data_IF_825379561851
#
_entry.id   IF_825379561851
#
_cell.length_a   1.000
_cell.length_b   1.000
_cell.length_c   1.000
_cell.angle_alpha   90.00
_cell.angle_beta   90.00
_cell.angle_gamma   90.00
#
_symmetry.space_group_name_H-M   'P 1'
#
loop_
_entity.id
_entity.type
_entity.pdbx_description
1 polymer ?
#
# COMPACT_ATOMS: atom_id res chain seq x y z
N UNK A 1 20.74 30.37 -5.17
CA UNK A 1 20.03 29.36 -5.37
C UNK A 1 19.11 30.04 -5.34
N UNK A 2 17.91 30.05 -6.36
CA UNK A 2 16.78 30.34 -5.97
C UNK A 2 15.72 29.52 -4.85
N UNK A 3 15.10 30.24 -4.20
CA UNK A 3 14.35 29.51 -2.68
C UNK A 3 13.59 28.73 -3.29
N UNK A 4 13.16 28.76 -4.36
CA UNK A 4 11.88 27.61 -4.95
C UNK A 4 12.75 26.00 -5.64
N UNK A 5 14.07 26.56 -5.91
CA UNK A 5 14.61 25.02 -6.35
C UNK A 5 14.92 24.50 -4.77
N UNK A 6 15.49 25.09 -3.72
CA UNK A 6 15.71 24.50 -2.54
C UNK A 6 14.97 23.62 -1.83
N UNK A 7 13.60 24.35 -2.09
CA UNK A 7 12.33 23.92 -1.16
C UNK A 7 11.75 22.48 -2.52
N UNK A 8 12.30 22.49 -3.72
CA UNK A 8 12.01 21.55 -4.40
C UNK A 8 13.03 20.11 -3.94
N UNK A 9 13.66 20.23 -4.05
CA UNK A 9 15.31 19.50 -3.60
C UNK A 9 15.12 19.05 -2.14
N UNK A 10 14.78 19.50 -1.28
CA UNK A 10 14.41 19.01 0.12
C UNK A 10 12.89 18.15 -0.20
N UNK A 11 11.83 18.70 -0.55
CA UNK A 11 10.95 17.69 -0.66
C UNK A 11 10.98 16.94 -1.50
N UNK A 12 11.79 16.88 -2.66
CA UNK A 12 12.22 15.51 -3.16
C UNK A 12 13.08 14.62 -2.43
N UNK A 13 14.05 15.09 -1.28
CA UNK A 13 14.82 13.81 -0.37
C UNK A 13 14.17 13.61 0.32
N UNK A 14 13.21 14.51 1.08
CA UNK A 14 12.43 13.81 2.10
C UNK A 14 11.13 13.16 1.99
N UNK A 15 10.93 13.43 0.43
CA UNK A 15 9.93 11.79 -0.21
C UNK A 15 10.48 10.39 -0.20
N UNK A 16 12.07 10.97 -0.55
CA UNK A 16 12.97 9.51 -1.06
C UNK A 16 13.34 8.94 0.29
N UNK A 17 13.24 9.27 1.08
CA UNK A 17 13.94 9.24 2.71
C UNK A 17 12.60 8.21 3.32
N UNK A 18 11.42 8.97 2.68
CA UNK A 18 10.12 7.96 3.61
C UNK A 18 9.89 6.56 2.48
N UNK A 19 10.10 7.21 1.76
CA UNK A 19 9.63 5.96 0.56
C UNK A 19 10.85 5.00 0.94
N UNK A 20 12.19 5.00 1.34
CA UNK A 20 13.10 4.27 1.57
C UNK A 20 13.09 3.49 2.94
N UNK A 21 12.35 4.40 4.07
CA UNK A 21 11.58 4.03 5.55
C UNK A 21 10.99 3.02 5.46
N UNK A 22 9.87 3.37 3.68
CA UNK A 22 8.63 2.71 3.86
C UNK A 22 8.96 0.89 3.73
N UNK A 23 10.26 0.91 2.71
CA UNK A 23 10.60 -0.48 2.47
C UNK A 23 11.63 -1.36 3.42
N UNK A 24 12.51 -0.39 3.99
CA UNK A 24 13.25 -0.83 5.59
C UNK A 24 12.55 -1.33 6.55
N UNK A 25 11.86 -1.07 7.02
CA UNK A 25 11.19 -1.29 8.16
C UNK A 25 10.27 -2.33 7.96
N UNK A 26 9.54 -2.40 6.73
CA UNK A 26 9.19 -3.98 6.79
C UNK A 26 9.91 -5.26 6.30
N UNK A 27 10.70 -4.74 6.06
CA UNK A 27 12.03 -5.99 5.33
C UNK A 27 12.84 -6.27 6.90
N UNK A 28 12.76 -5.27 7.85
CA UNK A 28 13.19 -5.74 8.84
C UNK A 28 12.54 -6.20 10.17
N UNK A 29 11.22 -5.87 10.48
CA UNK A 29 10.21 -6.31 11.03
C UNK A 29 9.75 -7.82 10.82
N UNK A 30 9.16 -7.63 9.27
CA UNK A 30 8.68 -8.87 9.24
C UNK A 30 9.55 -10.09 9.28
N UNK A 31 10.59 -10.95 9.12
CA UNK A 31 11.06 -11.96 9.46
C UNK A 31 11.53 -11.75 11.39
N UNK A 32 11.82 -10.49 11.85
CA UNK A 32 11.52 -10.80 13.46
C UNK A 32 9.83 -11.38 13.79
N UNK A 33 9.25 -10.87 13.62
CA UNK A 33 7.66 -10.91 13.52
C UNK A 33 7.27 -12.48 13.29
N UNK A 34 7.67 -13.05 12.09
CA UNK A 34 7.41 -14.75 11.85
C UNK A 34 8.23 -15.53 12.95
N UNK A 35 9.54 -15.23 13.39
CA UNK A 35 10.13 -16.06 14.29
C UNK A 35 9.47 -15.73 15.77
N UNK A 36 9.19 -14.38 15.81
CA UNK A 36 8.71 -14.54 17.79
C UNK A 36 7.50 -14.86 17.98
N UNK A 37 6.39 -14.89 16.96
CA UNK A 37 5.45 -14.90 17.10
C UNK A 37 4.44 -16.14 16.28
N UNK A 38 5.72 -16.60 15.54
CA UNK A 38 5.16 -17.85 14.39
C UNK A 38 4.36 -17.07 13.61
N UNK A 39 4.12 -18.27 12.16
CA UNK A 39 3.01 -17.84 11.24
C UNK A 39 1.84 -18.13 11.41
N UNK A 40 1.23 -18.96 12.05
CA UNK A 40 0.06 -18.76 12.77
C UNK A 40 -0.65 -17.48 13.02
N UNK A 41 0.13 -17.01 14.30
CA UNK A 41 -0.44 -15.65 14.57
C UNK A 41 -0.09 -14.22 13.99
N UNK A 42 1.03 -14.26 13.17
CA UNK A 42 1.17 -13.48 12.09
C UNK A 42 0.18 -13.73 10.70
N UNK A 43 -0.61 -15.07 10.48
CA UNK A 43 -1.35 -15.07 9.85
C UNK A 43 -2.68 -14.26 10.15
N UNK A 44 -3.08 -14.23 11.20
CA UNK A 44 -4.06 -13.56 12.32
C UNK A 44 -4.52 -11.92 12.24
N UNK A 45 -3.09 -11.88 12.34
CA UNK A 45 -1.97 -10.58 12.73
C UNK A 45 -2.57 -9.49 10.87
N UNK A 46 -1.82 -10.52 9.72
CA UNK A 46 -2.16 -10.08 8.72
C UNK A 46 -3.80 -9.94 7.82
N UNK A 47 -4.71 -10.79 8.44
CA UNK A 47 -6.07 -11.12 8.14
C UNK A 47 -6.66 -9.46 9.02
N UNK A 48 -6.13 -9.94 9.84
CA UNK A 48 -7.01 -8.43 10.78
C UNK A 48 -6.40 -7.07 9.88
N UNK A 49 -5.17 -6.77 9.88
CA UNK A 49 -4.44 -5.92 9.22
C UNK A 49 -5.20 -5.60 7.84
N UNK A 50 -5.72 -6.72 6.70
CA UNK A 50 -5.99 -6.58 5.81
C UNK A 50 -7.34 -5.87 5.66
N UNK A 51 -8.20 -6.19 6.78
CA UNK A 51 -9.72 -5.23 7.21
C UNK A 51 -9.61 -4.18 7.78
N UNK A 52 -8.37 -3.93 8.31
CA UNK A 52 -8.21 -2.69 8.87
C UNK A 52 -7.83 -1.66 7.81
N UNK A 53 -7.05 -2.32 6.46
CA UNK A 53 -7.18 -1.19 5.20
C UNK A 53 -8.04 -0.65 4.50
N UNK A 54 -8.82 -1.43 4.42
CA UNK A 54 -10.09 -1.22 4.44
C UNK A 54 -11.25 0.21 4.88
N UNK A 55 -11.26 0.13 5.90
CA UNK A 55 -11.82 1.39 6.99
C UNK A 55 -10.64 2.81 6.62
N UNK A 56 -9.19 2.01 7.27
CA UNK A 56 -8.32 3.21 6.63
C UNK A 56 -8.57 4.31 5.41
N UNK A 57 -8.74 3.12 4.06
CA UNK A 57 -8.86 3.61 2.86
C UNK A 57 -10.58 4.70 3.10
N UNK A 58 -11.29 4.30 3.52
CA UNK A 58 -12.91 4.88 3.75
C UNK A 58 -12.62 5.88 4.72
N UNK A 59 -11.48 5.89 5.74
CA UNK A 59 -11.35 7.26 6.37
C UNK A 59 -10.57 8.42 5.95
N UNK A 60 -9.69 8.05 4.86
CA UNK A 60 -9.04 9.01 3.89
C UNK A 60 -9.78 9.11 2.74
N UNK A 61 -10.57 8.65 1.90
CA UNK A 61 -11.38 8.95 1.33
C UNK A 61 -10.94 9.48 -0.02
N UNK A 62 -9.38 9.36 -0.30
CA UNK A 62 -9.00 10.34 -1.18
C UNK A 62 -8.43 11.59 -1.04
N UNK A 63 -8.85 12.24 0.36
CA UNK A 63 -8.39 13.64 0.47
C UNK A 63 -6.87 14.05 0.60
N UNK A 64 -6.25 12.91 0.98
CA UNK A 64 -4.61 12.71 0.73
C UNK A 64 -4.44 13.47 -0.89
N UNK A 65 -4.93 13.29 -2.09
CA UNK A 65 -5.37 14.42 -3.31
C UNK A 65 -5.85 15.39 -3.76
N UNK A 66 -7.47 15.00 -3.24
CA UNK A 66 -8.52 16.19 -3.39
C UNK A 66 -8.13 17.26 -2.40
N UNK A 67 -7.61 17.31 -0.99
CA UNK A 67 -7.31 18.38 0.07
C UNK A 67 -6.10 18.81 -0.41
N UNK A 68 -5.15 17.89 -0.99
CA UNK A 68 -3.54 18.47 -1.32
C UNK A 68 -3.94 19.57 -2.25
N UNK A 69 -5.09 19.42 -3.43
CA UNK A 69 -5.24 20.54 -4.14
C UNK A 69 -5.85 21.34 -3.63
N UNK A 70 -7.04 21.37 -2.85
CA UNK A 70 -7.87 22.95 -2.62
C UNK A 70 -6.93 23.40 -1.70
N UNK A 71 -5.76 22.85 -0.69
CA UNK A 71 -4.96 24.17 -0.54
C UNK A 71 -4.04 24.57 -1.13
N UNK A 72 -3.40 23.43 -1.92
CA UNK A 72 -2.51 24.39 -2.76
C UNK A 72 -2.85 25.69 -3.64
N UNK A 73 -4.36 25.50 -4.26
CA UNK A 73 -4.91 26.65 -4.56
C UNK A 73 -5.49 27.80 -4.02
N UNK A 74 -4.78 27.52 -2.63
CA UNK A 74 -5.93 28.83 -1.85
C UNK A 74 -4.04 29.05 -0.32
N UNK A 75 -3.06 28.68 -0.52
CA UNK A 75 -1.83 28.46 0.33
C UNK A 75 -1.57 30.08 0.71
N UNK A 76 -1.85 30.56 0.00
CA UNK A 76 -1.41 32.34 0.93
C UNK A 76 -2.60 32.77 1.81
N UNK A 77 -3.91 32.15 1.95
CA UNK A 77 -5.05 32.61 2.20
C UNK A 77 -5.80 31.56 3.33
N UNK A 78 -4.56 32.08 4.75
CA UNK A 78 -4.50 31.15 5.90
C UNK A 78 -6.01 30.86 6.55
N UNK A 79 -7.20 31.89 6.13
CA UNK A 79 -8.54 31.38 6.89
C UNK A 79 -9.26 31.08 5.75
N UNK A 80 -8.87 30.40 4.55
CA UNK A 80 -9.31 29.78 3.56
C UNK A 80 -9.03 27.91 3.73
N UNK A 81 -7.10 27.87 4.04
CA UNK A 81 -6.76 27.00 4.25
C UNK A 81 -7.03 26.53 5.85
N UNK A 82 -7.55 27.19 6.97
CA UNK A 82 -7.90 27.00 7.71
C UNK A 82 -9.87 26.22 7.82
N UNK A 83 -10.47 26.63 7.14
CA UNK A 83 -12.03 26.49 6.44
C UNK A 83 -11.69 25.17 5.68
N UNK A 84 -11.08 24.86 5.11
CA UNK A 84 -11.18 23.76 4.38
C UNK A 84 -10.42 22.74 5.43
N UNK A 85 -9.28 22.93 6.31
CA UNK A 85 -8.51 21.87 7.22
C UNK A 85 -9.62 21.31 7.57
N UNK A 86 -10.98 22.17 8.52
CA UNK A 86 -11.93 21.91 9.45
C UNK A 86 -13.13 21.33 8.61
N UNK A 87 -13.11 21.03 7.14
CA UNK A 87 -14.12 20.79 6.82
C UNK A 87 -14.12 18.62 6.26
N UNK A 88 -12.31 18.80 6.18
CA UNK A 88 -12.21 17.60 6.26
C UNK A 88 -11.38 17.12 7.44
N UNK A 89 -11.23 17.61 8.29
CA UNK A 89 -11.24 16.62 9.43
C UNK A 89 -11.99 16.13 9.98
N UNK A 90 -13.66 16.75 10.10
CA UNK A 90 -14.60 16.75 10.53
C UNK A 90 -15.70 15.22 9.30
N UNK A 91 -15.37 15.45 8.04
CA UNK A 91 -15.66 14.72 7.41
C UNK A 91 -14.86 12.90 7.96
N UNK A 92 -13.23 12.99 8.44
CA UNK A 92 -13.12 11.95 8.88
C UNK A 92 -13.34 11.81 10.07
N UNK A 93 -13.55 12.40 10.99
CA UNK A 93 -14.56 11.92 12.35
C UNK A 93 -15.78 11.25 11.59
N UNK A 94 -16.44 12.20 11.24
CA UNK A 94 -18.21 11.27 10.48
C UNK A 94 -17.42 10.11 9.80
N UNK A 95 -16.45 9.77 8.86
CA UNK A 95 -16.62 8.29 8.49
C UNK A 95 -15.59 7.36 9.14
N UNK A 96 -14.86 8.00 10.33
CA UNK A 96 -14.37 6.95 11.62
C UNK A 96 -15.52 6.79 12.17
N UNK A 97 -16.15 7.26 12.86
CA UNK A 97 -17.62 7.07 13.57
C UNK A 97 -18.09 5.77 13.00
N UNK A 98 -18.80 5.99 11.49
CA UNK A 98 -19.43 5.29 10.45
C UNK A 98 -18.15 3.73 10.54
N UNK A 99 -16.82 3.83 10.37
CA UNK A 99 -16.49 2.76 10.48
C UNK A 99 -16.02 2.24 11.57
N UNK A 100 -16.06 2.69 12.78
CA UNK A 100 -16.33 2.04 14.05
C UNK A 100 -17.40 0.97 13.97
N UNK A 101 -18.86 1.93 14.43
CA UNK A 101 -19.83 1.78 14.29
C UNK A 101 -20.17 0.19 12.79
N UNK A 102 -19.67 0.29 12.31
CA UNK A 102 -19.26 -1.06 10.88
C UNK A 102 -18.48 -1.80 11.36
N UNK A 103 -17.62 -1.51 12.02
CA UNK A 103 -16.55 -2.41 12.48
C UNK A 103 -16.78 -3.24 13.80
N UNK A 104 -17.56 -2.68 14.89
CA UNK A 104 -18.69 -3.15 15.82
C UNK A 104 -19.78 -4.22 15.14
N UNK A 105 -20.55 -4.00 14.55
CA UNK A 105 -21.39 -4.40 13.32
C UNK A 105 -20.58 -6.00 13.06
N UNK A 106 -20.02 -6.10 11.92
CA UNK A 106 -19.05 -6.82 11.94
C UNK A 106 -18.56 -8.16 12.51
N UNK A 107 -18.00 -7.52 14.26
CA UNK A 107 -17.28 -8.11 14.56
C UNK A 107 -18.79 -9.32 15.91
N UNK A 108 -19.76 -8.87 15.66
CA UNK A 108 -20.91 -9.02 16.31
C UNK A 108 -21.55 -9.98 15.44
N UNK A 109 -21.75 -9.66 14.00
CA UNK A 109 -21.96 -10.60 13.00
C UNK A 109 -21.48 -11.48 12.92
N UNK A 110 -20.24 -12.04 11.80
CA UNK A 110 -19.42 -12.49 11.75
C UNK A 110 -18.64 -13.40 12.35
N UNK A 111 -18.30 -14.39 12.97
CA UNK A 111 -18.10 -15.68 13.84
C UNK A 111 -16.44 -15.33 13.28
N UNK A 112 -15.33 -15.20 12.46
CA UNK A 112 -14.07 -15.46 12.24
C UNK A 112 -13.56 -13.78 12.71
N UNK A 113 -14.90 -12.76 12.60
CA UNK A 113 -14.20 -11.19 12.78
C UNK A 113 -14.38 -11.40 14.43
N UNK A 114 -15.65 -12.07 15.12
CA UNK A 114 -15.74 -12.31 17.05
C UNK A 114 -14.00 -12.46 17.30
N UNK A 115 -14.03 -13.72 16.72
CA UNK A 115 -12.54 -14.63 16.89
C UNK A 115 -11.39 -13.73 16.97
N UNK A 116 -11.43 -12.48 16.21
CA UNK A 116 -9.98 -11.76 15.90
C UNK A 116 -10.25 -10.21 16.85
N UNK A 117 -11.25 -10.17 17.26
CA UNK A 117 -12.20 -8.95 17.40
C UNK A 117 -10.81 -7.71 18.33
N UNK A 118 -10.11 -8.51 19.19
CA UNK A 118 -8.88 -7.88 20.10
C UNK A 118 -7.95 -7.22 19.25
N UNK A 119 -7.27 -7.71 18.41
CA UNK A 119 -6.66 -7.47 16.83
C UNK A 119 -7.52 -6.33 16.49
N UNK A 120 -8.95 -6.18 15.46
CA UNK A 120 -9.59 -5.55 14.87
C UNK A 120 -9.27 -4.39 15.62
N UNK A 121 -10.22 -4.15 17.17
CA UNK A 121 -9.95 -2.99 17.86
C UNK A 121 -8.68 -2.12 18.07
N UNK A 122 -7.49 -3.31 18.47
CA UNK A 122 -6.30 -2.26 18.68
C UNK A 122 -5.90 -1.77 17.23
N UNK A 123 -6.31 -2.21 16.10
CA UNK A 123 -5.61 -1.77 14.35
C UNK A 123 -6.45 -1.08 14.15
N UNK A 124 -7.89 -0.41 14.91
CA UNK A 124 -8.47 0.48 14.61
C UNK A 124 -7.72 1.70 14.74
N UNK A 125 -7.17 1.85 16.18
CA UNK A 125 -6.53 2.74 16.92
C UNK A 125 -5.64 3.70 15.22
N UNK A 126 -5.15 3.26 14.75
CA UNK A 126 -4.37 3.31 13.47
C UNK A 126 -4.93 4.05 12.57
N UNK A 127 -6.51 2.97 12.30
CA UNK A 127 -6.93 3.77 11.23
C UNK A 127 -7.83 5.07 11.94
N UNK A 128 -8.31 5.36 12.98
CA UNK A 128 -8.74 6.48 14.25
C UNK A 128 -6.77 7.90 14.16
N UNK A 129 -5.99 7.00 14.30
CA UNK A 129 -4.82 8.27 14.16
C UNK A 129 -4.74 8.91 12.68
N UNK A 130 -4.84 8.40 11.44
CA UNK A 130 -5.32 8.87 10.28
C UNK A 130 -5.92 9.88 9.96
N UNK A 131 -7.02 9.89 11.21
CA UNK A 131 -7.80 11.27 11.26
C UNK A 131 -7.16 12.84 11.31
N UNK A 132 -6.43 12.44 12.43
CA UNK A 132 -5.53 13.44 12.79
C UNK A 132 -3.77 14.11 11.92
N UNK A 133 -3.84 12.74 11.02
CA UNK A 133 -2.40 13.55 10.59
C UNK A 133 -2.64 14.06 9.10
N UNK A 134 -2.92 14.99 9.20
CA UNK A 134 -2.98 15.97 7.71
C UNK A 134 -1.93 16.16 6.85
N UNK A 135 -1.89 14.99 6.35
CA UNK A 135 -0.63 14.59 5.25
C UNK A 135 -1.18 15.69 4.01
N UNK A 136 -2.25 16.02 3.80
CA UNK A 136 -2.78 16.72 2.77
C UNK A 136 -2.19 18.08 2.63
N UNK A 137 -2.60 18.76 4.34
CA UNK A 137 -2.07 20.17 4.33
C UNK A 137 -0.56 20.66 4.35
N UNK A 138 0.51 19.42 4.68
CA UNK A 138 1.75 19.65 4.83
C UNK A 138 1.97 19.27 3.28
N UNK A 139 1.04 18.71 2.23
CA UNK A 139 1.48 18.51 0.61
C UNK A 139 0.88 19.54 -0.11
N UNK A 140 -0.05 20.50 0.16
CA UNK A 140 -0.63 21.66 -0.14
C UNK A 140 0.28 22.62 -0.05
N UNK A 141 0.57 22.97 1.02
CA UNK A 141 1.57 23.85 1.74
C UNK A 141 2.75 23.88 1.15
N UNK A 142 3.83 22.72 0.89
CA UNK A 142 4.86 22.09 0.24
C UNK A 142 6.34 22.01 1.02
N UNK A 143 5.09 21.67 2.85
CA UNK A 143 6.07 21.06 3.41
C UNK A 143 6.43 19.70 4.03
N UNK A 144 6.75 18.96 3.12
CA UNK A 144 7.07 17.76 3.06
C UNK A 144 8.31 17.68 3.98
N UNK A 145 9.06 17.81 5.07
CA UNK A 145 9.75 17.49 5.81
C UNK A 145 9.40 17.24 7.23
N UNK A 146 8.16 18.10 7.53
CA UNK A 146 7.11 17.94 8.46
C UNK A 146 6.76 16.25 8.52
N UNK A 147 6.32 16.21 7.22
CA UNK A 147 5.72 14.98 7.47
C UNK A 147 6.78 13.54 7.71
N UNK A 148 7.93 13.89 6.52
CA UNK A 148 9.36 13.16 6.92
C UNK A 148 9.55 12.74 8.45
N UNK A 149 9.88 13.48 8.97
CA UNK A 149 10.61 13.78 10.40
C UNK A 149 9.56 12.89 11.14
N UNK A 150 7.93 13.21 11.50
CA UNK A 150 7.19 12.77 12.07
C UNK A 150 6.66 11.45 11.51
N UNK A 151 6.64 11.05 10.50
CA UNK A 151 6.22 10.09 9.83
C UNK A 151 7.41 8.53 9.96
N UNK A 152 8.95 8.89 9.82
CA UNK A 152 10.04 8.26 9.78
C UNK A 152 10.53 7.82 11.73
N UNK A 153 10.04 9.20 12.60
CA UNK A 153 10.31 8.51 13.85
C UNK A 153 9.67 8.06 14.21
N UNK A 154 8.27 7.61 14.24
CA UNK A 154 7.11 6.97 14.18
C UNK A 154 7.17 5.44 13.65
N UNK A 155 7.54 5.17 12.63
CA UNK A 155 8.33 3.75 12.13
C UNK A 155 9.10 3.21 13.17
N UNK A 156 10.37 4.43 13.40
CA UNK A 156 11.82 3.82 14.09
C UNK A 156 11.06 3.45 15.20
N UNK A 157 10.66 4.12 16.16
CA UNK A 157 9.87 3.87 17.57
C UNK A 157 8.79 2.84 17.23
N UNK A 158 8.02 2.30 16.47
CA UNK A 158 7.28 1.54 16.44
C UNK A 158 7.89 -0.10 16.34
N UNK A 159 9.01 0.11 15.46
CA UNK A 159 9.62 -0.85 15.10
C UNK A 159 11.05 -1.26 16.25
N UNK A 160 11.54 0.00 17.12
CA UNK A 160 12.36 -0.33 18.09
C UNK A 160 11.26 -0.83 19.54
N UNK A 161 10.49 -0.38 19.46
CA UNK A 161 9.25 -0.79 20.97
C UNK A 161 8.97 -2.49 20.34
N UNK A 162 8.78 -2.66 19.60
CA UNK A 162 7.76 -4.31 19.20
C UNK A 162 9.00 -5.21 19.12
N UNK A 163 10.73 -4.68 19.09
CA UNK A 163 11.52 -5.72 19.00
C UNK A 163 11.66 -5.57 20.60
N UNK A 164 11.53 -4.43 21.47
CA UNK A 164 11.62 -4.86 22.71
C UNK A 164 10.45 -5.75 23.54
N UNK A 165 9.34 -5.43 23.35
CA UNK A 165 8.07 -5.56 24.11
C UNK A 165 7.28 -7.13 23.37
N UNK A 166 7.56 -7.26 21.71
CA UNK A 166 6.89 -9.17 21.16
C UNK A 166 8.35 -9.81 20.93
N UNK A 167 8.23 -10.59 22.12
CA UNK A 167 9.16 -12.13 22.24
C UNK A 167 8.44 -13.33 22.28
N UNK A 168 6.94 -13.37 21.75
CA UNK A 168 6.54 -14.71 21.79
C UNK A 168 4.99 -14.37 21.09
N UNK A 169 4.28 -15.37 20.87
CA UNK A 169 2.81 -15.55 20.44
C UNK A 169 1.72 -14.94 20.95
N UNK A 170 1.87 -14.74 22.09
CA UNK A 170 0.74 -14.26 23.51
C UNK A 170 0.84 -12.75 23.33
N UNK A 171 2.47 -12.13 22.71
CA UNK A 171 2.71 -10.57 22.74
C UNK A 171 2.12 -10.51 21.08
N UNK A 172 1.11 -10.68 20.27
CA UNK A 172 0.68 -10.87 19.06
C UNK A 172 -0.18 -9.61 19.12
N UNK A 173 -0.94 -9.34 20.28
CA UNK A 173 -2.28 -7.77 20.39
C UNK A 173 -0.73 -6.57 20.83
N UNK A 174 0.59 -6.52 21.35
CA UNK A 174 0.75 -5.39 21.81
C UNK A 174 1.58 -5.00 20.35
N UNK A 175 1.79 -5.68 19.00
CA UNK A 175 1.99 -5.30 17.52
C UNK A 175 1.16 -4.23 17.07
N UNK A 176 -0.12 -4.31 17.40
CA UNK A 176 -0.88 -3.31 16.56
C UNK A 176 -0.98 -2.28 17.74
N UNK A 177 -1.29 -2.45 19.23
CA UNK A 177 -1.29 -1.45 20.50
C UNK A 177 -0.40 -0.68 20.27
N UNK A 178 1.30 -1.06 19.82
CA UNK A 178 2.53 -0.46 19.97
C UNK A 178 2.23 0.41 18.51
N UNK A 179 2.08 -0.15 17.41
CA UNK A 179 1.80 0.62 15.97
C UNK A 179 0.30 1.69 16.09
N UNK A 180 -0.59 1.39 16.59
CA UNK A 180 -1.94 2.25 17.23
C UNK A 180 -1.42 3.61 17.59
N UNK A 181 -0.72 3.51 18.54
CA UNK A 181 -0.41 4.19 20.01
C UNK A 181 0.91 5.51 19.14
N UNK A 182 1.90 4.61 18.64
CA UNK A 182 2.83 5.25 17.92
C UNK A 182 1.96 6.52 17.31
N UNK A 183 1.68 5.77 16.61
CA UNK A 183 0.51 6.40 14.85
C UNK A 183 -0.04 7.36 15.17
N UNK A 184 -0.83 7.17 16.64
CA UNK A 184 -2.03 8.30 17.47
C UNK A 184 -1.31 9.09 18.08
N UNK A 185 -0.20 8.99 18.38
CA UNK A 185 0.71 10.00 19.52
C UNK A 185 1.71 11.12 18.43
N UNK A 186 1.87 10.55 17.02
CA UNK A 186 2.63 11.42 15.80
C UNK A 186 1.82 12.02 15.32
N UNK A 187 0.35 11.51 15.13
CA UNK A 187 -0.67 12.22 14.51
C UNK A 187 -1.45 13.21 15.42
N UNK A 188 -1.38 13.16 16.68
CA UNK A 188 -2.08 14.69 17.42
C UNK A 188 -0.66 15.40 17.82
N UNK A 189 0.57 15.64 17.61
CA UNK A 189 1.83 16.58 17.26
C UNK A 189 1.33 17.18 15.97
N UNK A 190 1.48 16.05 14.98
CA UNK A 190 1.20 16.72 13.58
C UNK A 190 0.18 17.70 13.62
N UNK A 191 -0.75 17.15 14.07
CA UNK A 191 -2.48 17.91 14.50
C UNK A 191 -2.15 19.54 15.19
N UNK A 192 -1.34 19.34 16.15
CA UNK A 192 -1.38 20.43 17.19
C UNK A 192 -0.21 21.51 16.43
N UNK A 193 0.74 20.81 16.04
CA UNK A 193 1.79 22.11 15.35
C UNK A 193 0.82 22.29 13.78
N UNK A 194 0.24 21.79 12.87
CA UNK A 194 -0.56 22.52 12.17
C UNK A 194 -1.82 23.29 12.74
N UNK A 195 -2.47 23.37 13.51
CA UNK A 195 -3.10 24.41 14.45
C UNK A 195 -2.08 25.81 14.54
N UNK A 196 -1.57 25.50 15.48
CA UNK A 196 -1.12 26.62 16.18
C UNK A 196 0.20 27.24 14.86
N UNK A 197 0.50 26.22 13.87
CA UNK A 197 1.34 27.12 12.99
C UNK A 197 0.62 27.97 11.64
N UNK A 198 -0.51 27.24 11.28
CA UNK A 198 -2.03 28.24 10.05
C UNK A 198 -2.88 29.11 11.03
N UNK A 199 -2.41 28.82 12.34
CA UNK A 199 -3.80 29.99 13.29
C UNK A 199 -5.08 29.54 13.08
N UNK A 200 -5.21 28.13 13.15
CA UNK A 200 -6.31 27.61 12.64
C UNK A 200 -7.64 27.64 13.82
N UNK A 201 -8.49 28.83 13.46
CA UNK A 201 -9.90 29.02 15.06
C UNK A 201 -11.07 27.88 14.33
N UNK A 202 -11.03 26.59 15.41
CA UNK A 202 -11.65 25.68 15.55
C UNK A 202 -13.71 26.75 15.17
N UNK A 203 -14.38 26.40 14.12
CA UNK A 203 -15.72 25.98 13.73
C UNK A 203 -15.89 24.99 13.53
N UNK A 204 -17.11 24.72 14.08
CA UNK A 204 -17.82 23.74 13.48
C UNK A 204 -18.24 23.95 12.09
N UNK A 205 -17.70 23.23 10.80
CA UNK A 205 -18.26 23.82 9.51
C UNK A 205 -20.03 23.34 9.31
N UNK A 206 -19.97 24.05 8.17
CA UNK A 206 -21.52 23.66 7.75
C UNK A 206 -21.40 22.54 7.09
N UNK A 207 -22.57 21.70 7.52
CA UNK A 207 -22.85 20.59 7.00
C UNK A 207 -23.10 20.55 5.55
N UNK A 208 -23.51 21.15 4.94
CA UNK A 208 -23.51 21.34 3.22
C UNK A 208 -22.02 21.58 2.73
N UNK A 209 -21.01 22.00 3.06
CA UNK A 209 -19.63 22.31 2.58
C UNK A 209 -18.91 20.42 3.17
N UNK A 210 -19.01 19.89 4.05
CA UNK A 210 -18.83 18.30 4.64
C UNK A 210 -18.87 17.50 3.59
N UNK A 211 -20.30 17.80 3.08
CA UNK A 211 -21.31 16.98 2.19
C UNK A 211 -20.35 17.59 0.62
N UNK A 212 -19.94 18.66 0.40
CA UNK A 212 -19.55 19.07 -0.77
C UNK A 212 -17.97 18.62 -0.81
N UNK A 213 -17.11 18.63 -0.58
CA UNK A 213 -16.14 18.51 0.19
C UNK A 213 -15.83 16.82 -0.25
N UNK A 214 -16.85 15.70 0.69
CA UNK A 214 -16.92 14.35 0.05
C UNK A 214 -17.18 14.12 -1.26
N UNK A 215 -18.24 14.96 -1.47
CA UNK A 215 -18.92 14.85 -3.31
C UNK A 215 -17.83 14.92 -4.30
N UNK A 216 -16.49 15.84 -3.75
CA UNK A 216 -15.54 16.36 -4.64
C UNK A 216 -14.94 15.31 -4.62
N UNK A 217 -14.26 14.55 -3.99
CA UNK A 217 -13.33 13.35 -3.22
C UNK A 217 -13.73 12.48 -3.82
N UNK A 218 -15.31 11.72 -3.82
CA UNK A 218 -15.89 10.85 -4.74
C UNK A 218 -14.85 9.96 -5.71
N UNK A 219 -14.78 10.77 -6.39
CA UNK A 219 -13.89 9.81 -8.14
C UNK A 219 -12.54 9.15 -6.96
N UNK A 220 -12.00 9.91 -6.52
CA UNK A 220 -10.54 9.89 -5.74
C UNK A 220 -10.56 8.50 -5.19
N UNK A 221 -11.54 8.54 -4.31
CA UNK A 221 -11.78 7.89 -3.56
C UNK A 221 -12.00 6.36 -3.85
N UNK A 222 -13.24 6.43 -4.79
CA UNK A 222 -13.69 4.71 -5.84
C UNK A 222 -12.27 4.83 -6.24
N UNK A 223 -11.54 5.20 -7.12
CA UNK A 223 -10.52 4.85 -7.58
C UNK A 223 -9.66 4.24 -7.06
N UNK A 224 -9.29 4.78 -5.57
CA UNK A 224 -8.40 4.19 -4.90
C UNK A 224 -8.77 2.75 -4.12
N UNK A 225 -10.13 3.22 -3.72
CA UNK A 225 -10.36 1.76 -3.00
C UNK A 225 -10.88 0.94 -3.82
N UNK A 226 -10.90 0.97 -4.77
CA UNK A 226 -10.99 -0.21 -6.12
C UNK A 226 -9.64 -1.24 -6.14
N UNK A 227 -8.34 -0.30 -6.23
CA UNK A 227 -7.24 -0.88 -6.00
C UNK A 227 -6.73 -1.21 -5.05
N UNK A 228 -7.16 -1.00 -3.70
CA UNK A 228 -7.13 -1.24 -2.41
C UNK A 228 -8.03 -3.16 -2.46
N UNK A 229 -9.29 -2.88 -3.20
CA UNK A 229 -10.32 -4.18 -3.27
C UNK A 229 -9.43 -5.56 -3.22
N UNK A 230 -9.28 -5.21 -4.83
CA UNK A 230 -8.24 -6.20 -5.36
C UNK A 230 -7.20 -6.49 -4.43
N UNK A 231 -6.64 -6.10 -4.14
CA UNK A 231 -5.09 -6.51 -3.75
C UNK A 231 -5.09 -6.76 -2.56
N UNK A 232 -6.24 -6.31 -1.43
CA UNK A 232 -6.05 -7.04 -0.04
C UNK A 232 -7.74 -7.45 0.19
N UNK A 233 -8.80 -7.20 -0.57
CA UNK A 233 -10.09 -8.34 -0.25
C UNK A 233 -9.34 -10.06 -0.51
N UNK A 234 -8.51 -10.61 -1.32
CA UNK A 234 -7.95 -11.94 -1.44
C UNK A 234 -7.18 -12.39 -0.05
N UNK A 235 -7.07 -11.43 0.70
CA UNK A 235 -5.99 -11.81 2.04
C UNK A 235 -7.57 -12.04 2.87
N UNK A 236 -8.28 -11.24 2.84
CA UNK A 236 -9.50 -11.12 3.33
C UNK A 236 -10.63 -12.62 3.25
N UNK A 237 -11.15 -12.58 1.78
CA UNK A 237 -11.63 -13.64 1.53
C UNK A 237 -10.65 -15.41 1.74
N UNK A 238 -8.83 -15.28 1.97
CA UNK A 238 -8.27 -16.65 2.39
C UNK A 238 -9.20 -16.07 3.88
N UNK A 239 -8.93 -15.33 4.49
CA UNK A 239 -9.50 -15.12 6.03
C UNK A 239 -10.55 -15.72 6.74
N UNK A 240 -11.34 -16.04 5.49
CA UNK A 240 -13.08 -16.15 5.78
C UNK A 240 -12.94 -17.60 5.52
N UNK A 241 -12.31 -17.88 4.61
CA UNK A 241 -12.66 -19.36 4.36
C UNK A 241 -12.02 -20.76 4.58
N UNK A 242 -10.48 -20.19 5.11
CA UNK A 242 -9.18 -21.12 5.47
C UNK A 242 -8.86 -20.72 6.59
N UNK A 243 -7.78 -21.58 7.37
CA UNK A 243 -7.28 -21.44 8.64
C UNK A 243 -6.04 -20.67 8.88
N UNK A 244 -5.71 -19.90 10.04
CA UNK A 244 -5.00 -18.77 10.13
C UNK A 244 -3.93 -19.10 9.68
N UNK A 245 -3.29 -20.36 9.67
CA UNK A 245 -2.20 -21.18 9.35
C UNK A 245 -1.68 -20.72 7.71
N UNK A 246 -3.08 -21.12 7.09
CA UNK A 246 -3.45 -20.83 5.58
C UNK A 246 -2.36 -19.39 5.48
N UNK A 247 -3.27 -18.58 5.96
CA UNK A 247 -3.20 -17.29 5.98
C UNK A 247 -1.96 -16.82 5.78
N UNK A 248 -1.32 -17.28 6.88
CA UNK A 248 0.41 -16.86 7.41
C UNK A 248 1.31 -17.08 6.17
N UNK A 249 0.70 -18.39 5.73
CA UNK A 249 1.45 -19.07 4.40
C UNK A 249 1.60 -18.18 3.57
N UNK A 250 0.30 -17.81 3.13
CA UNK A 250 0.22 -16.53 1.97
C UNK A 250 0.66 -15.32 2.00
N UNK A 251 0.81 -14.83 3.46
CA UNK A 251 1.05 -13.70 3.81
C UNK A 251 2.77 -13.46 4.23
N UNK A 252 3.54 -14.79 4.54
CA UNK A 252 4.97 -14.40 4.40
C UNK A 252 5.56 -14.58 2.68
N UNK A 253 5.26 -15.71 2.12
CA UNK A 253 5.18 -16.05 0.73
C UNK A 253 5.58 -14.39 -0.06
N UNK A 254 3.91 -13.98 0.28
CA UNK A 254 3.45 -12.62 -0.22
C UNK A 254 4.28 -10.79 0.40
N UNK A 255 4.90 -11.13 1.46
CA UNK A 255 5.89 -10.52 2.23
C UNK A 255 7.54 -9.95 1.30
N UNK A 256 8.05 -11.97 1.06
CA UNK A 256 9.15 -12.08 0.25
C UNK A 256 8.93 -11.34 -1.00
N UNK A 257 7.97 -11.96 -1.85
CA UNK A 257 7.79 -11.68 -3.23
C UNK A 257 7.50 -10.01 -3.10
N UNK A 258 6.83 -9.22 -2.39
CA UNK A 258 6.73 -8.22 -2.42
C UNK A 258 8.04 -6.92 -2.04
N UNK A 259 8.94 -7.42 -1.30
CA UNK A 259 10.30 -7.11 -0.97
C UNK A 259 11.22 -7.46 -2.32
N UNK A 260 11.35 -8.30 -2.76
CA UNK A 260 11.91 -8.38 -3.91
C UNK A 260 11.17 -6.95 -4.91
N UNK A 261 10.08 -7.38 -5.40
CA UNK A 261 9.66 -6.53 -6.34
C UNK A 261 9.49 -4.79 -5.99
N UNK A 262 9.47 -4.55 -4.48
CA UNK A 262 9.66 -3.24 -4.59
C UNK A 262 11.03 -2.65 -4.61
N UNK A 263 12.17 -3.42 -3.86
CA UNK A 263 13.73 -3.30 -4.52
C UNK A 263 14.01 -3.11 -6.03
N UNK A 264 13.05 -3.59 -7.07
CA UNK A 264 13.09 -3.04 -8.29
C UNK A 264 12.67 -2.01 -8.96
N UNK A 265 11.70 -1.13 -7.90
CA UNK A 265 10.73 -0.02 -8.20
C UNK A 265 11.85 1.08 -8.56
N UNK A 266 12.69 0.87 -7.94
CA UNK A 266 13.35 2.59 -8.29
C UNK A 266 14.21 2.55 -9.26
N UNK A 267 14.69 1.13 -10.01
CA UNK A 267 14.84 1.13 -11.27
C UNK A 267 14.24 2.09 -12.66
N UNK A 268 12.90 1.62 -12.68
CA UNK A 268 11.62 2.09 -12.93
C UNK A 268 11.49 3.84 -13.36
N UNK A 269 11.60 3.47 -12.21
CA UNK A 269 11.37 5.49 -11.50
C UNK A 269 12.45 6.04 -12.03
N UNK A 270 13.96 5.69 -12.24
CA UNK A 270 14.98 6.29 -12.67
C UNK A 270 14.97 6.22 -13.96
N UNK A 271 14.87 5.34 -14.93
CA UNK A 271 14.34 5.43 -16.26
C UNK A 271 13.60 6.26 -16.58
N UNK A 272 12.09 6.68 -16.17
CA UNK A 272 10.98 6.95 -16.05
C UNK A 272 11.17 8.41 -16.85
N UNK A 273 12.05 9.24 -16.24
CA UNK A 273 11.98 11.11 -17.11
C UNK A 273 12.87 10.75 -18.44
N UNK A 274 14.09 9.83 -18.27
CA UNK A 274 14.63 9.89 -19.51
C UNK A 274 14.34 9.69 -20.63
N UNK A 275 13.07 8.44 -20.39
CA UNK A 275 12.52 7.67 -21.40
C UNK A 275 11.40 8.98 -22.11
N UNK A 276 10.58 9.80 -20.81
CA UNK A 276 9.52 10.54 -21.26
C UNK A 276 10.02 11.34 -22.46
N UNK A 277 11.39 12.19 -21.91
CA UNK A 277 12.28 12.89 -22.90
C UNK A 277 12.17 12.50 -23.91
N UNK A 278 12.72 11.65 -24.20
CA UNK A 278 13.60 10.67 -25.30
C UNK A 278 12.20 11.05 -26.35
N UNK A 279 11.04 10.21 -25.54
CA UNK A 279 9.52 10.03 -26.41
C UNK A 279 9.43 11.22 -27.33
N UNK A 280 9.44 12.39 -26.82
CA UNK A 280 9.31 14.04 -27.22
C UNK A 280 9.91 14.37 -28.47
N UNK A 281 11.55 13.51 -28.07
CA UNK A 281 12.54 14.03 -28.90
C UNK A 281 13.28 13.50 -30.17
N UNK A 282 12.94 11.84 -30.35
CA UNK A 282 13.11 10.90 -31.10
C UNK A 282 12.24 9.86 -30.62
N UNK A 283 11.49 9.58 -31.56
CA UNK A 283 10.74 8.06 -30.88
C UNK A 283 11.52 6.98 -31.47
N UNK A 284 12.16 6.72 -32.26
CA UNK A 284 12.85 5.70 -33.28
C UNK A 284 13.81 5.08 -31.79
N UNK A 285 14.56 6.42 -31.73
CA UNK A 285 15.53 6.40 -30.20
C UNK A 285 15.24 5.69 -29.00
N UNK A 286 13.76 6.55 -28.57
CA UNK A 286 12.56 5.92 -27.42
C UNK A 286 12.74 3.85 -27.60
N UNK A 287 12.05 4.05 -28.69
CA UNK A 287 11.94 2.75 -28.87
C UNK A 287 12.84 1.42 -29.16
N UNK A 288 14.05 2.06 -29.45
CA UNK A 288 15.26 0.66 -28.99
C UNK A 288 15.72 0.51 -27.86
N UNK A 289 15.30 2.14 -26.91
CA UNK A 289 15.56 2.08 -25.33
C UNK A 289 14.92 1.66 -24.97
N UNK A 290 13.41 1.58 -24.93
CA UNK A 290 12.54 1.01 -24.12
C UNK A 290 12.77 -0.57 -24.13
N UNK A 291 13.04 -1.09 -25.25
CA UNK A 291 13.22 -3.10 -25.72
C UNK A 291 14.56 -2.90 -24.88
N UNK A 292 15.65 -2.50 -24.93
CA UNK A 292 16.84 -2.49 -24.35
C UNK A 292 16.48 -2.24 -22.68
N UNK A 293 15.58 -2.21 -22.18
CA UNK A 293 15.59 -1.17 -20.61
C UNK A 293 14.57 -2.93 -20.69
N UNK A 294 13.36 -3.16 -21.16
CA UNK A 294 12.56 -4.13 -20.87
C UNK A 294 13.33 -5.49 -21.25
N UNK A 295 14.50 -5.96 -21.94
CA UNK A 295 14.98 -7.03 -21.85
C UNK A 295 16.09 -6.96 -20.60
N UNK A 296 16.57 -6.05 -20.56
CA UNK A 296 17.39 -6.03 -19.26
C UNK A 296 16.92 -6.26 -18.15
N UNK A 297 15.69 -5.39 -17.68
CA UNK A 297 14.61 -5.80 -16.59
C UNK A 297 14.38 -6.79 -16.61
N UNK A 298 13.66 -7.92 -17.36
CA UNK A 298 13.35 -9.08 -17.44
C UNK A 298 15.07 -10.41 -17.07
N UNK A 299 15.73 -9.62 -17.50
CA UNK A 299 17.29 -10.26 -16.96
C UNK A 299 17.03 -10.33 -15.50
N UNK A 300 17.25 -9.45 -14.95
CA UNK A 300 17.21 -8.93 -13.81
C UNK A 300 15.99 -9.87 -12.95
N UNK A 301 14.64 -10.13 -13.44
CA UNK A 301 13.69 -10.85 -13.07
C UNK A 301 13.96 -11.77 -13.33
N UNK A 302 14.17 -12.74 -13.77
CA UNK A 302 14.13 -14.07 -14.35
C UNK A 302 16.01 -14.52 -13.09
N UNK A 303 16.68 -13.48 -13.16
CA UNK A 303 17.87 -13.83 -12.07
C UNK A 303 17.11 -13.99 -10.52
N UNK A 304 16.51 -12.89 -10.38
CA UNK A 304 15.57 -12.68 -9.01
C UNK A 304 14.56 -14.05 -8.57
N UNK A 305 14.06 -14.66 -9.94
CA UNK A 305 13.05 -15.15 -10.03
C UNK A 305 13.59 -16.46 -9.50
N UNK A 306 14.83 -17.45 -10.42
CA UNK A 306 15.59 -18.12 -10.03
C UNK A 306 16.40 -18.18 -8.98
N UNK A 307 16.56 -17.32 -8.07
CA UNK A 307 17.41 -17.09 -6.97
C UNK A 307 16.32 -17.43 -5.37
N UNK A 308 14.80 -16.62 -5.87
CA UNK A 308 13.85 -17.36 -4.97
C UNK A 308 14.10 -18.30 -4.51
N UNK A 309 13.25 -19.09 -6.13
CA UNK A 309 12.80 -20.72 -6.12
C UNK A 309 13.80 -21.34 -5.69
N UNK A 310 15.59 -21.31 -6.16
CA UNK A 310 16.36 -22.23 -5.60
C UNK A 310 16.77 -22.12 -4.19
N UNK A 311 16.78 -20.33 -3.77
CA UNK A 311 16.54 -20.22 -2.12
C UNK A 311 15.47 -20.20 -1.13
N UNK A 312 14.57 -20.99 -1.83
CA UNK A 312 13.14 -20.65 -1.17
C UNK A 312 13.09 -22.07 0.57
N UNK A 313 13.74 -22.65 0.09
CA UNK A 313 13.65 -23.59 1.25
C UNK A 313 14.63 -23.11 2.70
N UNK A 314 15.68 -22.41 2.22
CA UNK A 314 16.74 -22.04 3.29
C UNK A 314 15.89 -20.55 3.58
N UNK A 315 15.97 -19.77 2.59
CA UNK A 315 14.81 -19.11 3.15
C UNK A 315 13.80 -19.17 4.44
N UNK A 316 13.30 -19.83 4.08
CA UNK A 316 12.06 -20.69 5.27
C UNK A 316 12.47 -21.62 6.17
N UNK A 317 13.93 -22.20 6.22
CA UNK A 317 15.07 -22.77 6.87
C UNK A 317 15.09 -21.49 8.06
N UNK A 318 15.60 -20.04 7.49
CA UNK A 318 16.06 -18.96 8.20
C UNK A 318 14.58 -18.45 9.19
N UNK A 319 13.70 -18.31 8.54
CA UNK A 319 12.64 -17.86 9.18
C UNK A 319 11.63 -18.34 10.36
N UNK A 320 10.89 -19.78 10.05
CA UNK A 320 10.55 -20.88 10.24
C UNK A 320 11.06 -21.80 10.99
N UNK A 321 10.90 -23.10 12.17
CA UNK A 321 11.15 -23.47 13.00
C UNK A 321 10.56 -24.92 12.09
N UNK A 322 9.75 -25.03 11.48
CA UNK A 322 9.31 -26.11 10.51
C UNK A 322 9.11 -25.98 9.09
N UNK A 323 9.68 -26.56 8.29
CA UNK A 323 8.90 -26.50 6.91
C UNK A 323 7.94 -26.98 6.45
N UNK A 324 6.71 -26.32 5.97
CA UNK A 324 5.83 -27.12 4.91
C UNK A 324 5.84 -27.01 3.90
N UNK A 325 4.98 -28.06 2.85
CA UNK A 325 5.40 -28.44 1.80
C UNK A 325 4.63 -27.23 0.77
N UNK A 326 3.16 -27.24 1.63
CA UNK A 326 2.13 -25.84 1.24
C UNK A 326 3.09 -24.40 1.44
N UNK A 327 3.82 -24.17 1.66
CA UNK A 327 4.79 -22.85 2.34
C UNK A 327 5.53 -23.08 0.92
N UNK A 328 6.65 -24.12 0.87
CA UNK A 328 7.43 -23.75 -0.30
C UNK A 328 6.55 -23.71 -2.13
N UNK A 329 6.04 -24.39 -1.90
CA UNK A 329 4.42 -24.50 -2.87
C UNK A 329 4.11 -22.98 -3.69
N UNK A 330 3.62 -22.27 -2.42
CA UNK A 330 3.14 -20.69 -2.26
C UNK A 330 4.52 -20.06 -2.95
N UNK A 331 5.51 -20.43 -2.35
CA UNK A 331 6.89 -19.26 -2.64
C UNK A 331 7.34 -19.20 -3.61
N UNK A 332 7.06 -20.86 -4.54
CA UNK A 332 7.75 -21.02 -5.71
C UNK A 332 6.65 -20.64 -6.85
N UNK A 333 5.34 -20.70 -6.31
CA UNK A 333 4.41 -19.55 -7.02
C UNK A 333 4.53 -17.92 -7.46
N UNK A 334 4.96 -17.64 -6.39
CA UNK A 334 5.45 -16.29 -6.03
C UNK A 334 6.80 -16.31 -6.81
N UNK A 335 7.42 -16.73 -6.67
CA UNK A 335 9.21 -17.07 -7.74
C UNK A 335 8.20 -16.87 -9.31
N UNK A 336 7.63 -17.54 -9.57
CA UNK A 336 6.98 -17.07 -11.28
C UNK A 336 6.17 -15.74 -11.18
N UNK A 337 5.79 -15.63 -10.46
CA UNK A 337 4.68 -14.41 -10.46
C UNK A 337 6.13 -13.35 -10.82
N UNK A 338 7.45 -13.45 -9.91
CA UNK A 338 8.21 -12.31 -10.27
C UNK A 338 8.49 -12.12 -12.02
N UNK A 339 8.40 -12.77 -12.34
CA UNK A 339 8.82 -13.08 -13.98
C UNK A 339 7.92 -11.97 -14.39
N UNK A 340 6.39 -12.13 -14.21
CA UNK A 340 5.62 -11.19 -15.25
C UNK A 340 5.56 -9.60 -14.31
N UNK A 341 6.03 -9.71 -13.50
CA UNK A 341 6.41 -8.07 -12.81
C UNK A 341 7.13 -6.92 -13.86
N UNK A 342 7.98 -7.65 -15.05
CA UNK A 342 8.05 -6.66 -16.41
C UNK A 342 6.69 -6.53 -16.71
N UNK A 343 5.98 -6.64 -16.96
CA UNK A 343 4.72 -5.68 -17.03
C UNK A 343 4.61 -4.43 -16.41
N UNK A 344 5.03 -3.86 -15.26
CA UNK A 344 5.40 -2.98 -15.13
C UNK A 344 6.07 -1.95 -16.20
N UNK A 345 6.92 -2.21 -17.03
CA UNK A 345 7.82 -1.38 -17.15
C UNK A 345 6.38 -1.25 -18.92
N UNK A 346 5.60 -1.95 -19.16
CA UNK A 346 5.01 -1.91 -20.15
C UNK A 346 3.68 -0.90 -20.02
N UNK A 347 3.47 -0.94 -18.52
CA UNK A 347 2.23 -0.70 -17.85
C UNK A 347 3.18 1.47 -17.89
N UNK A 348 4.13 1.47 -17.41
CA UNK A 348 5.36 2.39 -17.91
C UNK A 348 4.96 3.27 -19.04
N UNK A 349 5.27 2.52 -20.09
CA UNK A 349 5.39 2.98 -21.75
C UNK A 349 3.60 3.32 -21.84
N UNK A 350 2.62 2.90 -21.19
CA UNK A 350 1.08 3.24 -21.85
C UNK A 350 1.38 4.77 -21.10
N UNK A 351 1.99 4.73 -19.85
CA UNK A 351 1.92 6.00 -19.31
C UNK A 351 2.96 7.06 -19.91
N UNK A 352 3.81 6.60 -20.53
CA UNK A 352 4.42 7.69 -21.12
C UNK A 352 3.91 7.92 -22.84
N UNK A 353 3.26 7.13 -23.11
CA UNK A 353 2.10 7.20 -24.55
C UNK A 353 1.23 8.15 -24.53
N UNK A 354 0.49 8.71 -22.79
CA UNK A 354 -1.04 9.21 -22.37
C UNK A 354 -2.15 8.03 -23.17
N UNK A 355 -1.92 6.37 -22.94
CA UNK A 355 -2.61 5.74 -22.79
C UNK A 355 -2.72 5.28 -21.74
N UNK A 356 -3.30 5.93 -20.46
CA UNK A 356 -3.59 5.67 -19.18
C UNK A 356 -5.02 5.05 -19.31
N UNK A 357 -5.73 5.35 -19.82
CA UNK A 357 -7.13 5.16 -20.34
C UNK A 357 -7.56 3.46 -20.63
N UNK A 358 -6.57 3.12 -21.73
CA UNK A 358 -5.91 1.56 -21.71
C UNK A 358 -5.16 0.59 -20.88
N UNK A 359 -4.42 1.68 -20.19
CA UNK A 359 -4.33 0.72 -18.80
C UNK A 359 -5.13 0.15 -17.61
N UNK A 360 -6.10 1.46 -17.74
CA UNK A 360 -6.89 1.34 -16.99
C UNK A 360 -8.44 -0.06 -17.14
N UNK A 361 -8.29 0.68 -17.93
CA UNK A 361 -9.17 -1.27 -18.47
C UNK A 361 -8.95 -2.14 -18.52
N UNK A 362 -7.56 -2.76 -19.02
CA UNK A 362 -6.59 -3.62 -18.87
C UNK A 362 -6.65 -4.17 -17.28
N UNK A 363 -6.56 -2.86 -16.37
CA UNK A 363 -7.05 -3.42 -14.65
C UNK A 363 -8.39 -3.90 -14.76
N UNK A 364 -8.76 -3.02 -14.77
CA UNK A 364 -10.60 -3.29 -14.56
C UNK A 364 -10.56 -5.16 -14.69
N UNK A 365 -10.17 -5.49 -16.40
CA UNK A 365 -10.46 -6.45 -16.86
C UNK A 365 -9.73 -7.54 -15.71
N UNK A 366 -8.58 -7.61 -15.59
CA UNK A 366 -7.77 -8.63 -14.71
C UNK A 366 -8.32 -8.57 -13.00
N UNK A 367 -9.13 -7.27 -12.64
CA UNK A 367 -10.08 -7.57 -11.51
C UNK A 367 -10.81 -7.89 -11.55
N UNK A 368 -11.59 -8.34 -12.50
CA UNK A 368 -12.88 -9.13 -12.74
C UNK A 368 -12.65 -10.20 -13.25
N UNK A 369 -11.64 -10.47 -13.89
CA UNK A 369 -11.17 -11.67 -13.88
C UNK A 369 -10.83 -12.76 -12.52
N UNK A 370 -10.08 -11.88 -11.59
CA UNK A 370 -9.27 -11.98 -10.40
C UNK A 370 -10.50 -12.88 -9.59
N UNK A 371 -11.95 -11.28 -9.54
CA UNK A 371 -13.03 -11.89 -8.52
C UNK A 371 -13.53 -13.07 -8.60
N UNK A 372 -13.88 -13.70 -10.47
CA UNK A 372 -14.67 -14.85 -10.52
C UNK A 372 -13.88 -16.31 -10.13
N UNK A 373 -12.00 -16.05 -10.10
CA UNK A 373 -11.24 -17.13 -10.04
C UNK A 373 -10.88 -17.34 -9.13
N UNK A 374 -10.93 -16.47 -7.92
CA UNK A 374 -9.99 -16.37 -6.59
C UNK A 374 -11.17 -17.06 -5.64
N UNK A 375 -12.04 -17.18 -5.30
CA UNK A 375 -13.59 -17.73 -4.97
C UNK A 375 -13.65 -20.27 -4.77
N UNK A 376 -13.08 -20.19 -6.22
CA UNK A 376 -13.29 -21.68 -6.37
C UNK A 376 -11.86 -21.95 -6.53
N UNK A 377 -11.02 -21.38 -6.02
CA UNK A 377 -9.50 -21.53 -6.12
C UNK A 377 -8.90 -21.80 -4.59
N UNK A 378 -10.14 -21.13 -3.95
CA UNK A 378 -9.33 -20.38 -2.15
C UNK A 378 -10.45 -21.82 -1.66
N UNK A 379 -11.19 -22.05 -2.09
CA UNK A 379 -12.27 -23.50 -1.92
C UNK A 379 -11.03 -24.68 -2.04
N UNK A 380 -10.83 -24.60 -3.26
CA UNK A 380 -10.27 -26.31 -3.48
C UNK A 380 -8.55 -26.57 -2.96
N UNK A 381 -8.18 -25.15 -2.69
CA UNK A 381 -6.59 -25.32 -2.43
C UNK A 381 -6.32 -24.32 -1.96
N UNK A 382 -7.26 -23.83 -0.86
CA UNK A 382 -6.48 -23.03 -0.25
C UNK A 382 -5.96 -21.39 -0.50
N UNK A 383 -4.63 -21.74 0.38
CA UNK A 383 -3.68 -20.53 0.30
C UNK A 383 -2.95 -20.73 -1.12
N UNK A 384 -2.25 -22.26 -2.06
CA UNK A 384 -2.15 -22.29 -3.11
C UNK A 384 -3.19 -21.98 -4.03
N UNK A 385 -4.08 -21.80 -3.58
CA UNK A 385 -4.88 -21.62 -4.64
C UNK A 385 -5.04 -20.21 -4.54
N UNK A 386 -4.89 -19.26 -3.86
CA UNK A 386 -4.71 -18.22 -3.57
C UNK A 386 -3.32 -17.44 -4.75
N UNK A 387 -2.42 -18.37 -4.32
CA UNK A 387 -1.39 -17.93 -5.32
C UNK A 387 -1.23 -18.30 -6.29
N UNK A 388 -2.04 -19.72 -7.02
CA UNK A 388 -2.47 -19.99 -8.33
C UNK A 388 -3.45 -18.58 -8.64
N UNK A 389 -4.27 -17.86 -8.05
CA UNK A 389 -5.06 -16.94 -8.61
C UNK A 389 -4.61 -15.86 -8.91
N UNK A 390 -3.47 -15.38 -8.09
CA UNK A 390 -2.68 -14.15 -8.54
C UNK A 390 -1.41 -14.27 -9.72
N UNK A 391 -0.52 -15.71 -9.82
CA UNK A 391 -0.25 -15.60 -10.71
C UNK A 391 -1.21 -16.16 -12.21
N UNK A 392 -2.19 -16.55 -11.85
CA UNK A 392 -3.15 -16.21 -13.27
C UNK A 392 -3.50 -14.65 -13.87
N UNK A 393 -3.78 -14.07 -12.93
CA UNK A 393 -3.93 -12.56 -12.85
C UNK A 393 -2.87 -11.82 -13.23
N UNK A 394 -1.48 -12.06 -12.92
CA UNK A 394 -1.09 -11.78 -13.16
C UNK A 394 -0.19 -11.51 -14.59
N UNK A 395 -0.58 -13.23 -15.31
CA UNK A 395 -0.19 -13.91 -16.90
C UNK A 395 -0.79 -12.60 -17.45
N UNK A 396 -2.57 -12.79 -17.32
CA UNK A 396 -3.33 -11.95 -17.73
C UNK A 396 -2.67 -11.04 -18.35
N UNK A 397 -2.90 -9.95 -16.90
CA UNK A 397 -2.08 -8.19 -16.66
C UNK A 397 -1.67 -8.30 -18.03
N UNK A 398 -0.37 -8.89 -17.94
CA UNK A 398 1.05 -8.90 -18.83
C UNK A 398 0.79 -9.05 -20.02
N UNK A 399 0.11 -10.13 -20.22
CA UNK A 399 -0.49 -10.79 -21.63
C UNK A 399 -1.09 -9.48 -22.43
N UNK A 400 -1.93 -9.11 -21.65
CA UNK A 400 -2.76 -7.49 -22.30
C UNK A 400 -1.72 -6.59 -22.60
N UNK A 401 -1.04 -6.04 -21.59
CA UNK A 401 -0.33 -4.95 -21.58
C UNK A 401 0.66 -5.19 -23.08
N UNK A 402 1.21 -6.55 -23.19
CA UNK A 402 2.30 -7.18 -24.47
C UNK A 402 1.44 -6.86 -25.48
N UNK A 403 0.46 -7.57 -25.72
CA UNK A 403 -0.42 -6.99 -26.88
C UNK A 403 -1.32 -5.56 -27.28
N UNK A 404 -1.15 -4.87 -26.34
CA UNK A 404 -1.26 -3.68 -26.35
C UNK A 404 -0.21 -2.61 -27.11
N UNK A 405 0.97 -3.18 -26.68
CA UNK A 405 1.98 -2.34 -26.86
C UNK A 405 3.12 -3.35 -27.84
N UNK A 406 2.22 -4.27 -28.58
CA UNK A 406 3.09 -4.92 -29.73
C UNK A 406 3.80 -4.34 -30.86
N UNK A 407 3.39 -3.10 -30.87
CA UNK A 407 3.69 -2.36 -32.02
C UNK A 407 5.13 -1.71 -31.72
N UNK A 408 5.72 -1.71 -30.43
CA UNK A 408 6.67 -1.55 -29.81
C UNK A 408 7.72 -2.39 -29.85
N UNK A 409 7.13 -3.44 -30.04
CA UNK A 409 8.86 -4.61 -29.64
C UNK A 409 8.02 -5.79 -30.63
N UNK A 410 7.66 -5.46 -31.71
CA UNK A 410 7.38 -7.12 -32.80
C UNK A 410 7.08 -5.44 -34.26
N UNK A 411 7.59 -4.39 -34.64
CA UNK A 411 8.05 -3.69 -34.94
C UNK A 411 9.92 -3.13 -35.05
#
# INVERSE_FOLDING_TARGET
MNSNYRNVIVNFVSLALLQVGNYIVPLVLTPYLIIKIGVKEFGVLSFATAIIMFFRAIISYGFDLSGTKAIAEVSDDLKEVGKIFQEIIYAKILLSLFCFALLVSLTLLIPQFHEVKSLLFALFILAFADVFFPIWLYQGVQRMKAITILKLSSRFIFVGLTMLLVNSSDDTLYIPLIEGSVALISSLVSFSWAIKKFNIEFHVPNYRRVISTLRVSWHIFLSKFSVLFYTRFNVVLLGLLSSPIMVGYYAVAEKIYMAIREMLNPLIQAVFPYLSRLRLNNAEEYNKKIKQFFFVFLIVLVASSLLLYLSKSYILMMLMKEISQYMQDILAIFSLCLLFSVGSVLSTVLIIENRSAVLSRITFFTVLLNLIIVYPLVIKYDAVGLAICFLIVQIAHFIMQLYVNRIIFFR
#
